data_IF_773388393957
#
_entry.id   IF_773388393957
#
_cell.length_a   1.000
_cell.length_b   1.000
_cell.length_c   1.000
_cell.angle_alpha   90.00
_cell.angle_beta   90.00
_cell.angle_gamma   90.00
#
_symmetry.space_group_name_H-M   'P 1'
#
loop_
_entity.id
_entity.type
_entity.pdbx_description
1 polymer ?
#
# COMPACT_ATOMS: atom_id res chain seq x y z
N UNK A 1 -7.93 -41.70 13.36
CA UNK A 1 -7.85 -39.81 13.15
C UNK A 1 -8.56 -39.30 12.76
N UNK A 2 -8.45 -38.16 13.69
CA UNK A 2 -9.64 -37.05 13.90
C UNK A 2 -9.52 -36.23 12.70
N UNK A 3 -10.36 -35.92 12.15
CA UNK A 3 -10.95 -35.19 11.09
C UNK A 3 -9.29 -33.65 11.10
N UNK A 4 -9.39 -33.51 12.26
CA UNK A 4 -8.47 -32.45 12.43
C UNK A 4 -7.17 -32.52 11.73
N UNK A 5 -6.51 -33.51 12.81
CA UNK A 5 -5.41 -34.38 12.56
C UNK A 5 -4.81 -34.51 11.05
N UNK A 6 -6.04 -34.80 10.19
CA UNK A 6 -5.68 -35.10 8.83
C UNK A 6 -5.31 -33.65 8.17
N UNK A 7 -6.18 -32.60 8.22
CA UNK A 7 -6.07 -31.33 8.06
C UNK A 7 -4.71 -30.62 8.72
N UNK A 8 -4.30 -30.76 9.26
CA UNK A 8 -3.18 -30.05 9.64
C UNK A 8 -1.97 -30.90 9.06
N UNK A 9 -2.09 -32.34 8.89
CA UNK A 9 -1.20 -32.89 8.15
C UNK A 9 -1.22 -32.29 6.43
N UNK A 10 -2.37 -31.97 5.95
CA UNK A 10 -2.27 -31.52 4.59
C UNK A 10 -1.61 -30.03 4.38
N UNK A 11 -2.08 -29.51 5.38
CA UNK A 11 -1.32 -28.20 5.59
C UNK A 11 0.32 -27.95 5.45
N UNK A 12 0.81 -28.79 5.83
CA UNK A 12 2.12 -28.77 6.46
C UNK A 12 2.95 -29.12 4.88
N UNK A 13 1.98 -30.21 4.73
CA UNK A 13 2.58 -30.91 3.13
C UNK A 13 2.31 -30.43 1.79
N UNK A 14 1.70 -29.28 2.11
CA UNK A 14 1.32 -28.06 1.04
C UNK A 14 2.34 -27.17 1.37
N UNK A 15 2.48 -26.67 2.51
CA UNK A 15 4.05 -25.43 2.70
C UNK A 15 5.64 -26.53 1.75
N UNK A 16 5.44 -27.63 2.51
CA UNK A 16 6.44 -28.36 2.29
C UNK A 16 6.77 -28.12 0.81
N UNK A 17 5.74 -28.89 0.02
CA UNK A 17 5.37 -29.09 -1.30
C UNK A 17 5.63 -27.64 -1.93
N UNK A 18 5.33 -26.59 -1.51
CA UNK A 18 5.19 -25.17 -1.74
C UNK A 18 6.50 -24.50 -2.32
N UNK A 19 6.77 -24.85 -0.91
CA UNK A 19 8.92 -24.61 -1.17
C UNK A 19 9.74 -25.32 -1.94
N UNK A 20 9.13 -26.25 -1.93
CA UNK A 20 10.20 -27.54 -2.84
C UNK A 20 9.73 -27.45 -4.16
N UNK A 21 8.79 -26.90 -4.50
CA UNK A 21 8.49 -26.34 -5.78
C UNK A 21 9.17 -24.90 -6.23
N UNK A 22 9.30 -24.34 -5.65
CA UNK A 22 9.87 -22.67 -5.87
C UNK A 22 11.03 -23.03 -5.48
N UNK A 23 11.64 -23.49 -5.03
CA UNK A 23 13.11 -24.24 -5.11
C UNK A 23 13.76 -24.69 -6.60
N UNK A 24 12.61 -25.47 -6.79
CA UNK A 24 13.15 -26.20 -8.39
C UNK A 24 12.69 -25.38 -9.21
N UNK A 25 11.87 -24.20 -9.28
CA UNK A 25 11.62 -23.28 -10.20
C UNK A 25 10.57 -23.78 -10.75
N UNK A 26 9.26 -24.74 -10.73
CA UNK A 26 8.44 -24.88 -10.94
C UNK A 26 7.19 -24.36 -10.72
N UNK A 27 6.94 -22.95 -11.41
CA UNK A 27 6.21 -21.93 -11.77
C UNK A 27 4.38 -22.36 -11.14
N UNK A 28 4.32 -23.49 -12.48
CA UNK A 28 3.38 -23.73 -12.42
C UNK A 28 2.77 -24.88 -10.95
N UNK A 29 3.62 -25.71 -10.35
CA UNK A 29 3.32 -26.41 -9.10
C UNK A 29 3.11 -25.44 -7.76
N UNK A 30 3.89 -24.23 -8.04
CA UNK A 30 3.60 -23.11 -7.13
C UNK A 30 2.56 -22.42 -7.11
N UNK A 31 1.72 -22.24 -8.40
CA UNK A 31 0.28 -21.75 -8.36
C UNK A 31 -0.45 -22.30 -7.84
N UNK A 32 -0.47 -23.92 -7.95
CA UNK A 32 -1.01 -24.63 -7.42
C UNK A 32 -1.26 -24.67 -5.59
N UNK A 33 0.00 -24.68 -5.17
CA UNK A 33 0.56 -24.90 -3.95
C UNK A 33 -0.26 -23.19 -3.32
N UNK A 34 -0.30 -22.34 -3.81
CA UNK A 34 -0.73 -21.09 -3.77
C UNK A 34 -2.00 -21.14 -3.53
N UNK A 35 -3.21 -21.64 -4.52
CA UNK A 35 -4.22 -21.66 -4.59
C UNK A 35 -4.51 -22.63 -3.12
N UNK A 36 -4.00 -23.56 -3.23
CA UNK A 36 -4.41 -24.67 -2.02
C UNK A 36 -4.20 -23.83 -0.55
N UNK A 37 -3.12 -23.15 -0.08
CA UNK A 37 -2.97 -22.28 0.72
C UNK A 37 -4.13 -21.34 1.24
N UNK A 38 -4.42 -20.68 0.18
CA UNK A 38 -5.31 -19.84 0.31
C UNK A 38 -6.54 -20.27 0.76
N UNK A 39 -6.93 -21.57 -0.09
CA UNK A 39 -8.02 -21.72 0.43
C UNK A 39 -8.06 -22.91 1.90
N UNK A 40 -7.21 -23.04 2.49
CA UNK A 40 -7.18 -23.20 4.04
C UNK A 40 -7.46 -22.31 4.72
N UNK A 41 -6.44 -21.13 4.33
CA UNK A 41 -6.39 -19.85 5.24
C UNK A 41 -8.20 -19.28 5.12
N UNK A 42 -8.67 -19.29 3.61
CA UNK A 42 -10.08 -18.71 3.74
C UNK A 42 -11.30 -19.88 4.92
N UNK A 43 -10.82 -20.83 4.59
CA UNK A 43 -11.38 -21.89 5.21
C UNK A 43 -11.36 -21.80 7.48
N UNK A 44 -10.33 -21.35 7.72
CA UNK A 44 -9.90 -21.20 9.50
C UNK A 44 -10.33 -19.85 9.24
N UNK A 45 -10.20 -18.46 8.49
CA UNK A 45 -10.61 -17.76 8.98
C UNK A 45 -12.29 -17.90 9.11
N UNK A 46 -13.22 -18.67 7.98
CA UNK A 46 -14.50 -19.01 8.39
C UNK A 46 -14.97 -19.66 9.52
N UNK A 47 -14.09 -20.17 9.92
CA UNK A 47 -14.36 -20.99 11.46
C UNK A 47 -14.54 -20.46 12.45
N UNK A 48 -14.86 -20.62 13.65
CA UNK A 48 -15.46 -20.26 15.39
C UNK A 48 -13.54 -19.87 15.56
N UNK A 49 -13.78 -18.59 15.98
CA UNK A 49 -12.63 -17.55 16.32
C UNK A 49 -12.22 -18.48 17.52
N UNK A 50 -11.07 -19.40 17.43
CA UNK A 50 -10.38 -19.97 18.64
C UNK A 50 -8.76 -19.59 18.13
N UNK A 51 -8.23 -19.57 19.54
CA UNK A 51 -7.02 -19.32 19.80
C UNK A 51 -5.63 -20.47 18.42
N UNK A 52 -6.62 -21.67 18.80
CA UNK A 52 -5.67 -22.53 17.27
C UNK A 52 -6.25 -22.02 16.05
N UNK A 53 -6.89 -22.08 15.90
CA UNK A 53 -7.79 -21.53 14.18
C UNK A 53 -7.36 -20.00 13.63
N UNK A 54 -6.79 -19.20 14.55
CA UNK A 54 -6.26 -18.09 14.33
C UNK A 54 -4.71 -18.01 14.43
N UNK A 55 -3.76 -19.07 14.86
CA UNK A 55 -2.66 -18.98 14.91
C UNK A 55 -2.24 -20.03 14.29
N UNK A 56 -3.11 -21.32 13.22
CA UNK A 56 -3.40 -21.66 11.93
C UNK A 56 -2.80 -21.08 10.40
N UNK A 57 -4.25 -20.04 10.50
CA UNK A 57 -4.23 -19.27 9.91
C UNK A 57 -3.06 -18.41 9.47
N UNK A 58 -2.29 -17.78 10.66
CA UNK A 58 -1.15 -17.13 10.46
C UNK A 58 -0.26 -17.73 10.03
N UNK A 59 -0.23 -18.90 10.51
CA UNK A 59 1.20 -19.81 9.74
C UNK A 59 0.99 -19.84 7.91
N UNK A 60 0.41 -20.13 7.90
CA UNK A 60 -0.23 -20.26 6.38
C UNK A 60 0.06 -18.61 5.91
N UNK A 61 -0.65 -17.67 6.09
CA UNK A 61 -0.31 -16.38 5.62
C UNK A 61 1.21 -16.39 5.81
N UNK A 62 2.24 -16.36 6.87
CA UNK A 62 3.45 -16.34 7.17
C UNK A 62 4.36 -17.53 5.63
N UNK A 63 3.94 -18.98 5.84
CA UNK A 63 3.68 -19.37 4.57
C UNK A 63 4.38 -19.47 3.19
N UNK A 64 2.84 -18.74 2.67
CA UNK A 64 2.47 -18.06 1.50
C UNK A 64 3.85 -16.74 1.54
N UNK A 65 3.96 -15.62 2.13
CA UNK A 65 4.76 -14.93 2.54
C UNK A 65 6.24 -15.46 1.82
N UNK A 66 6.73 -16.30 3.11
CA UNK A 66 8.29 -17.23 2.31
C UNK A 66 8.05 -17.57 1.32
N UNK A 67 7.58 -18.43 0.37
CA UNK A 67 6.93 -18.68 -0.88
C UNK A 67 7.40 -17.55 -1.75
N UNK A 68 6.40 -16.89 -1.24
CA UNK A 68 6.06 -15.80 -2.70
C UNK A 68 7.61 -15.12 -2.09
N UNK A 69 8.37 -14.68 -1.34
CA UNK A 69 10.19 -14.86 -1.31
C UNK A 69 10.66 -15.09 -2.03
N UNK A 70 10.79 -16.64 -2.46
CA UNK A 70 11.72 -17.60 -2.78
C UNK A 70 11.27 -17.61 -4.41
N UNK A 71 10.10 -16.99 -4.51
CA UNK A 71 9.57 -16.75 -6.60
C UNK A 71 10.28 -15.51 -6.93
N UNK A 72 10.19 -14.43 -5.74
CA UNK A 72 10.79 -13.12 -6.23
C UNK A 72 12.74 -13.29 -6.67
N UNK A 73 13.06 -14.19 -5.76
CA UNK A 73 14.48 -14.74 -5.57
C UNK A 73 15.19 -15.60 -7.21
N UNK A 74 14.62 -16.25 -7.23
CA UNK A 74 13.81 -16.95 -8.41
C UNK A 74 13.18 -16.38 -9.97
N UNK A 75 12.97 -15.07 -9.59
CA UNK A 75 12.26 -14.13 -10.73
C UNK A 75 11.32 -14.81 -11.24
N UNK A 76 10.02 -15.78 -11.04
CA UNK A 76 8.87 -16.43 -11.17
C UNK A 76 8.09 -16.21 -11.22
N UNK A 77 7.66 -14.89 -12.16
CA UNK A 77 6.79 -13.88 -12.40
C UNK A 77 5.62 -14.58 -12.05
N UNK A 78 5.06 -15.77 -13.13
CA UNK A 78 4.07 -15.67 -12.60
C UNK A 78 3.37 -16.27 -10.98
N UNK A 79 4.11 -17.43 -10.60
CA UNK A 79 4.14 -17.95 -9.06
C UNK A 79 3.71 -16.49 -8.11
N UNK A 80 4.98 -15.39 -8.36
CA UNK A 80 4.55 -14.12 -7.83
C UNK A 80 3.47 -13.54 -7.77
N UNK A 81 3.34 -13.28 -8.76
CA UNK A 81 1.59 -12.94 -9.10
C UNK A 81 0.44 -13.58 -8.35
N UNK A 82 0.73 -14.89 -7.95
CA UNK A 82 -0.18 -16.09 -7.42
C UNK A 82 0.08 -15.04 -6.01
N UNK A 83 1.58 -15.28 -5.38
CA UNK A 83 1.37 -14.81 -4.42
C UNK A 83 0.98 -13.64 -3.40
N UNK A 84 1.06 -12.58 -4.68
CA UNK A 84 0.19 -11.28 -4.53
C UNK A 84 -1.17 -11.58 -4.46
N UNK A 85 -2.10 -12.47 -5.19
CA UNK A 85 -3.45 -12.13 -5.84
C UNK A 85 -3.60 -13.42 -4.02
N UNK A 86 -3.36 -14.61 -3.97
CA UNK A 86 -3.55 -15.43 -2.68
C UNK A 86 -3.25 -14.57 -1.62
N UNK A 87 -2.36 -13.81 -1.12
CA UNK A 87 -2.21 -12.87 0.12
C UNK A 87 -3.50 -11.54 0.45
N UNK A 88 -3.93 -11.29 -1.00
CA UNK A 88 -4.59 -9.99 -1.30
C UNK A 88 -6.04 -10.41 -0.95
N UNK A 89 -6.36 -11.89 -1.89
CA UNK A 89 -7.51 -12.50 -1.36
C UNK A 89 -7.53 -12.62 0.26
N UNK A 90 -6.70 -13.99 1.03
CA UNK A 90 -7.32 -13.73 2.11
C UNK A 90 -6.90 -12.54 3.21
N UNK A 91 -6.36 -11.27 3.15
CA UNK A 91 -6.70 -9.91 3.40
C UNK A 91 -7.87 -9.44 3.36
N UNK A 92 -8.39 -9.87 2.30
CA UNK A 92 -10.19 -9.25 1.93
C UNK A 92 -10.74 -10.00 2.67
N UNK A 93 -10.62 -11.26 2.75
CA UNK A 93 -11.89 -12.19 3.12
C UNK A 93 -11.68 -12.01 5.13
N UNK A 94 -10.55 -12.20 5.47
CA UNK A 94 -10.18 -11.66 7.30
C UNK A 94 -10.70 -10.26 7.57
N UNK A 95 -10.43 -9.34 6.59
CA UNK A 95 -11.54 -7.89 6.76
C UNK A 95 -13.15 -7.79 6.79
N UNK A 96 -13.56 -8.73 5.56
CA UNK A 96 -14.88 -8.90 5.67
C UNK A 96 -15.79 -9.87 7.07
N UNK A 97 -15.01 -10.79 7.28
CA UNK A 97 -15.06 -11.55 8.51
C UNK A 97 -14.85 -10.40 9.98
N UNK A 98 -14.57 -9.70 9.57
CA UNK A 98 -14.01 -8.75 11.22
C UNK A 98 -12.70 -9.17 11.86
N UNK A 99 -12.05 -10.55 11.20
CA UNK A 99 -10.92 -11.35 11.54
C UNK A 99 -9.08 -9.83 11.82
N UNK A 100 -9.54 -8.91 12.25
CA UNK A 100 -8.57 -7.68 11.62
C UNK A 100 -7.12 -8.06 11.83
N UNK A 101 -6.99 -9.02 12.97
CA UNK A 101 -5.53 -9.57 12.93
C UNK A 101 -5.04 -10.40 12.03
N UNK A 102 -5.81 -10.87 11.50
CA UNK A 102 -5.18 -11.96 10.28
C UNK A 102 -5.35 -10.98 8.74
N UNK A 103 -6.45 -10.27 8.96
CA UNK A 103 -6.34 -8.85 7.84
C UNK A 103 -5.33 -8.50 7.84
N UNK A 104 -4.62 -7.93 8.86
CA UNK A 104 -3.49 -7.11 8.82
C UNK A 104 -1.71 -8.06 8.76
N UNK A 105 -1.83 -8.66 9.36
CA UNK A 105 -0.82 -10.36 8.89
C UNK A 105 -0.88 -9.85 7.44
N UNK A 106 -1.54 -10.36 6.72
CA UNK A 106 -1.85 -10.56 5.16
C UNK A 106 -1.57 -9.76 4.43
N UNK A 107 -1.70 -8.19 4.80
CA UNK A 107 -1.88 -7.27 4.53
C UNK A 107 -0.33 -6.79 4.42
N UNK A 108 0.29 -7.03 6.11
CA UNK A 108 1.96 -7.29 5.84
C UNK A 108 2.62 -7.92 5.14
N UNK A 109 2.39 -8.97 4.77
CA UNK A 109 3.05 -10.27 4.06
C UNK A 109 2.80 -9.51 2.59
N UNK A 110 2.22 -9.19 1.73
CA UNK A 110 2.06 -8.60 0.95
C UNK A 110 2.62 -7.33 0.65
N UNK A 111 2.62 -6.40 1.62
CA UNK A 111 3.47 -5.60 1.70
C UNK A 111 5.16 -5.57 1.64
N UNK A 112 5.27 -6.54 2.53
CA UNK A 112 6.49 -6.78 2.53
C UNK A 112 7.05 -7.91 0.77
N UNK A 113 6.11 -8.43 0.33
CA UNK A 113 6.68 -8.53 -1.20
C UNK A 113 6.48 -8.00 -2.22
N UNK A 114 6.07 -6.83 -1.94
CA UNK A 114 5.72 -5.92 -2.73
C UNK A 114 6.90 -5.32 -3.33
N UNK A 115 8.37 -4.99 -1.79
CA UNK A 115 8.87 -4.46 -1.97
C UNK A 115 10.23 -5.27 -2.01
N UNK A 116 10.20 -6.19 -1.92
CA UNK A 116 10.95 -7.44 -2.28
C UNK A 116 10.71 -7.67 -4.09
N UNK A 117 9.63 -7.70 -4.75
CA UNK A 117 9.76 -7.58 -6.10
C UNK A 117 10.33 -6.38 -6.31
N UNK A 118 9.61 -5.04 -5.96
CA UNK A 118 11.08 -3.89 -6.65
C UNK A 118 12.21 -3.89 -6.70
N UNK A 119 12.74 -4.63 -5.41
CA UNK A 119 14.07 -4.68 -4.97
C UNK A 119 14.85 -5.80 -6.20
N UNK A 120 14.18 -7.12 -6.35
CA UNK A 120 14.44 -7.61 -7.50
C UNK A 120 14.38 -6.86 -9.18
N UNK A 121 13.49 -5.81 -8.53
CA UNK A 121 13.95 -5.02 -10.36
C UNK A 121 12.24 -5.77 -11.28
N UNK A 122 11.36 -6.34 -10.64
CA UNK A 122 10.48 -7.19 -11.07
C UNK A 122 8.80 -6.05 -10.95
N UNK A 123 9.07 -5.20 -12.30
CA UNK A 123 8.23 -4.34 -11.94
C UNK A 123 6.85 -4.34 -12.37
N UNK A 124 6.55 -5.37 -13.31
CA UNK A 124 5.14 -6.34 -13.29
C UNK A 124 4.53 -6.53 -12.11
N UNK A 125 5.26 -7.01 -11.23
CA UNK A 125 5.15 -7.85 -10.22
C UNK A 125 4.90 -6.77 -9.25
N UNK A 126 5.67 -6.02 -9.10
CA UNK A 126 5.48 -4.88 -8.12
C UNK A 126 4.24 -3.95 -8.22
N UNK A 127 4.22 -3.65 -9.39
CA UNK A 127 2.77 -2.91 -10.32
C UNK A 127 1.56 -3.75 -9.73
N UNK A 128 1.93 -5.23 -9.68
CA UNK A 128 0.48 -6.15 -9.34
C UNK A 128 0.40 -6.04 -7.58
N UNK A 129 1.28 -6.26 -7.34
CA UNK A 129 1.37 -5.86 -5.79
C UNK A 129 0.53 -4.74 -5.42
N UNK A 130 0.95 -3.29 -5.66
CA UNK A 130 0.77 -2.10 -5.93
C UNK A 130 -1.07 -2.02 -6.14
N UNK A 131 -1.50 -2.40 -7.11
CA UNK A 131 -2.48 -2.80 -7.38
C UNK A 131 -3.42 -3.27 -6.39
N UNK A 132 -3.05 -4.43 -5.71
CA UNK A 132 -3.77 -5.58 -4.86
C UNK A 132 -3.93 -4.55 -3.64
N UNK A 133 -2.82 -3.66 -3.36
CA UNK A 133 -2.59 -3.06 -1.84
C UNK A 133 -3.24 -1.62 -2.26
N UNK A 134 -3.24 -0.85 -3.03
CA UNK A 134 -4.57 -0.13 -3.66
C UNK A 134 -5.88 -0.35 -3.32
N UNK A 135 -6.53 -1.71 -4.28
CA UNK A 135 -7.92 -1.62 -3.60
C UNK A 135 -8.15 -2.21 -2.30
N UNK A 136 -7.35 -3.01 -1.74
CA UNK A 136 -7.55 -3.63 -0.19
C UNK A 136 -7.75 -2.12 0.46
N UNK A 137 -6.66 -0.87 0.53
CA UNK A 137 -6.97 0.07 1.25
C UNK A 137 -8.25 0.83 0.80
N UNK A 138 -8.60 0.90 -0.23
CA UNK A 138 -9.94 1.55 -0.47
C UNK A 138 -11.12 0.82 0.02
N UNK A 139 -11.18 -0.56 -0.06
CA UNK A 139 -11.79 -1.50 0.20
C UNK A 139 -11.96 -1.75 2.25
N UNK A 140 -10.78 -1.71 2.78
CA UNK A 140 -10.75 -1.24 4.03
C UNK A 140 -11.48 0.42 4.20
N UNK A 141 -11.35 1.72 3.70
CA UNK A 141 -11.95 2.41 3.84
C UNK A 141 -13.48 2.31 4.07
N UNK A 142 -14.14 1.27 3.13
CA UNK A 142 -15.60 1.34 3.23
C UNK A 142 -15.77 0.49 4.07
N UNK A 143 -15.07 -0.31 4.63
CA UNK A 143 -15.26 -1.31 5.67
C UNK A 143 -15.04 -0.62 7.10
N UNK A 144 -14.88 1.05 7.21
CA UNK A 144 -14.06 1.55 8.73
C UNK A 144 -13.02 0.67 8.90
N UNK A 145 -12.01 0.65 8.20
CA UNK A 145 -10.88 -0.01 8.33
C UNK A 145 -9.97 0.70 8.49
N UNK A 146 -9.70 1.91 9.30
CA UNK A 146 -8.76 2.87 9.67
C UNK A 146 -7.44 2.15 8.95
N UNK A 147 -6.91 1.50 9.76
CA UNK A 147 -5.55 0.82 10.40
C UNK A 147 -5.27 -0.51 9.35
N UNK A 148 -5.68 -0.88 8.68
CA UNK A 148 -6.25 -0.89 7.31
C UNK A 148 -5.64 -0.48 6.16
N UNK A 149 -6.19 0.51 5.94
CA UNK A 149 -6.54 1.46 5.22
C UNK A 149 -5.00 2.06 5.07
N UNK A 150 -4.74 2.65 6.32
CA UNK A 150 -2.98 3.23 6.77
C UNK A 150 -1.74 3.04 6.09
N UNK A 151 -2.19 1.48 6.73
CA UNK A 151 -1.33 0.05 6.32
C UNK A 151 -0.67 0.00 5.10
N UNK A 152 -1.69 0.26 4.14
CA UNK A 152 -2.09 -0.21 2.65
C UNK A 152 -1.32 1.05 2.06
N UNK A 153 -1.64 2.51 2.37
CA UNK A 153 -0.89 3.85 2.23
C UNK A 153 0.41 3.69 2.49
N UNK A 154 0.56 3.41 3.26
CA UNK A 154 2.09 3.02 3.73
C UNK A 154 3.25 2.56 2.88
N UNK A 155 2.55 1.27 2.38
CA UNK A 155 3.19 0.05 2.25
C UNK A 155 3.38 0.80 0.78
N UNK A 156 1.84 1.66 -0.35
CA UNK A 156 2.49 2.29 -1.48
C UNK A 156 3.74 3.00 -1.37
N UNK A 157 3.48 4.11 -0.47
CA UNK A 157 4.64 5.10 -0.15
C UNK A 157 5.93 4.19 -0.24
N UNK A 158 6.10 3.07 0.60
CA UNK A 158 7.13 2.61 0.89
C UNK A 158 8.07 2.06 -0.81
N UNK A 159 6.36 1.37 -1.79
CA UNK A 159 7.24 0.78 -2.74
C UNK A 159 7.25 1.52 -3.56
N UNK A 160 6.45 2.98 -3.67
CA UNK A 160 6.53 3.82 -4.88
C UNK A 160 8.38 4.39 -4.33
N UNK A 161 8.74 4.93 -3.63
CA UNK A 161 10.24 5.43 -3.05
C UNK A 161 11.07 3.80 -3.54
N UNK A 162 10.82 2.41 -3.43
CA UNK A 162 11.72 1.44 -3.41
C UNK A 162 11.51 1.75 -5.19
N UNK A 163 10.34 2.04 -6.10
CA UNK A 163 10.75 2.02 -7.19
C UNK A 163 11.05 2.94 -8.66
N UNK A 164 10.86 4.25 -7.09
CA UNK A 164 12.00 5.32 -7.70
C UNK A 164 13.38 4.87 -7.43
N UNK A 165 13.99 4.33 -6.63
CA UNK A 165 15.12 3.84 -6.61
C UNK A 165 15.72 2.92 -7.68
N UNK A 166 14.69 2.13 -8.13
CA UNK A 166 14.98 0.74 -9.15
C UNK A 166 14.77 0.84 -10.32
N UNK A 167 14.45 2.44 -10.60
CA UNK A 167 13.77 2.92 -11.69
C UNK A 167 12.53 2.19 -12.50
N UNK A 168 11.72 1.69 -11.52
CA UNK A 168 10.31 1.03 -12.41
C UNK A 168 9.11 2.01 -12.42
N UNK A 169 8.93 2.60 -13.09
CA UNK A 169 8.11 2.98 -13.99
C UNK A 169 6.86 3.19 -13.60
N UNK A 170 6.07 1.49 -14.13
CA UNK A 170 4.77 1.81 -13.83
C UNK A 170 4.41 1.18 -12.57
N UNK A 171 5.54 0.80 -11.67
CA UNK A 171 5.08 0.37 -10.14
C UNK A 171 4.82 1.88 -9.42
N UNK A 172 6.22 2.80 -9.81
CA UNK A 172 5.77 4.13 -9.45
C UNK A 172 4.54 5.05 -9.71
N UNK A 173 3.81 4.63 -10.86
CA UNK A 173 2.87 5.65 -11.35
C UNK A 173 1.79 5.19 -11.04
N UNK A 174 1.74 3.33 -10.50
CA UNK A 174 0.36 2.92 -9.93
C UNK A 174 0.36 3.30 -8.48
N UNK A 175 1.64 3.05 -7.65
CA UNK A 175 1.44 3.29 -6.34
C UNK A 175 1.23 5.05 -5.95
N UNK A 176 1.73 5.63 -6.64
CA UNK A 176 1.06 7.00 -6.70
C UNK A 176 -0.24 7.34 -7.21
N UNK A 177 -0.71 6.72 -8.29
CA UNK A 177 -2.48 7.06 -8.62
C UNK A 177 -3.47 6.24 -7.59
N UNK A 178 -2.38 5.14 -6.76
CA UNK A 178 -3.68 4.60 -5.62
C UNK A 178 -3.41 5.23 -4.36
N UNK A 179 -2.35 6.63 -4.07
CA UNK A 179 -2.45 6.86 -2.96
C UNK A 179 -3.33 8.31 -3.31
N UNK A 180 -3.35 8.84 -4.43
CA UNK A 180 -4.06 9.58 -4.77
C UNK A 180 -6.00 9.21 -4.55
N UNK A 181 -6.27 7.90 -5.28
CA UNK A 181 -7.48 7.16 -5.05
C UNK A 181 -7.96 6.94 -3.74
N UNK A 182 -7.01 6.93 -2.57
CA UNK A 182 -7.31 6.56 -1.60
C UNK A 182 -7.69 8.10 -1.02
N UNK A 183 -6.78 8.71 -0.70
CA UNK A 183 -7.52 9.96 -0.42
C UNK A 183 -8.35 10.86 -0.75
N UNK A 184 -8.62 10.69 -2.00
CA UNK A 184 -9.81 10.89 -2.56
C UNK A 184 -11.02 10.38 -2.09
N UNK A 185 -10.93 8.88 -1.89
CA UNK A 185 -12.31 8.32 -1.75
C UNK A 185 -12.41 8.41 -0.21
N UNK A 186 -11.64 8.61 0.75
CA UNK A 186 -11.76 8.74 1.99
C UNK A 186 -12.27 9.95 2.72
N UNK A 187 -11.81 11.04 1.94
CA UNK A 187 -12.37 12.66 1.95
C UNK A 187 -14.55 12.25 1.87
N UNK A 188 -14.63 11.45 0.98
CA UNK A 188 -16.09 11.45 0.63
C UNK A 188 -17.06 10.44 1.86
N UNK A 189 -15.88 9.81 2.86
CA UNK A 189 -16.30 8.61 3.71
C UNK A 189 -16.05 9.54 5.42
N UNK A 190 -16.16 10.61 5.76
CA UNK A 190 -16.22 11.06 6.95
C UNK A 190 -14.27 10.67 7.69
N UNK A 191 -13.90 10.36 7.03
CA UNK A 191 -12.41 9.63 7.01
C UNK A 191 -10.97 10.96 6.30
N UNK A 192 -12.09 11.60 6.77
CA UNK A 192 -10.57 12.93 6.75
C UNK A 192 -9.09 12.81 6.97
N UNK A 193 -8.64 12.06 7.57
CA UNK A 193 -7.60 11.84 8.25
C UNK A 193 -6.56 11.13 7.69
N UNK A 194 -7.24 10.26 6.58
CA UNK A 194 -6.86 9.56 6.08
C UNK A 194 -6.57 10.26 4.35
N UNK A 195 -7.29 10.65 4.01
CA UNK A 195 -7.12 11.98 2.82
C UNK A 195 -5.50 13.26 3.55
N UNK A 196 -5.92 13.47 4.51
CA UNK A 196 -4.41 13.78 5.64
C UNK A 196 -3.51 13.05 5.51
N UNK A 197 -3.31 12.13 5.34
CA UNK A 197 -2.32 10.50 5.50
C UNK A 197 -1.84 10.99 3.91
N UNK A 198 -2.69 10.42 2.97
CA UNK A 198 -2.02 10.33 2.28
C UNK A 198 -1.09 11.55 1.48
N UNK A 199 -2.01 13.04 1.53
CA UNK A 199 -1.38 14.20 0.97
C UNK A 199 0.15 14.17 1.98
N UNK A 200 0.29 13.87 3.13
CA UNK A 200 1.53 13.74 3.83
C UNK A 200 2.36 12.53 3.12
N UNK A 201 1.64 11.51 2.57
CA UNK A 201 3.17 10.56 1.64
C UNK A 201 3.26 11.00 0.28
N UNK A 202 2.08 11.96 -0.25
CA UNK A 202 2.85 12.51 -0.87
C UNK A 202 3.76 13.52 -1.06
N UNK A 203 3.12 14.23 0.12
CA UNK A 203 5.14 15.45 0.30
C UNK A 203 6.20 14.46 0.48
N UNK A 204 6.43 13.06 1.04
CA UNK A 204 7.50 12.64 1.52
C UNK A 204 8.10 12.41 0.00
N UNK A 205 7.08 11.62 -1.10
CA UNK A 205 7.48 11.03 -2.22
C UNK A 205 8.31 12.31 -3.05
N UNK A 206 7.34 13.81 -3.14
CA UNK A 206 8.06 14.85 -3.92
C UNK A 206 9.27 15.12 -3.07
N UNK A 207 9.44 15.09 -1.89
CA UNK A 207 10.68 15.66 -0.93
C UNK A 207 12.03 15.05 -1.69
N UNK A 208 11.44 13.26 -1.70
CA UNK A 208 12.42 12.26 -2.21
C UNK A 208 13.06 12.30 -3.47
N UNK A 209 11.70 12.60 -4.39
CA UNK A 209 12.06 13.35 -5.83
C UNK A 209 13.11 14.48 -5.90
N UNK A 210 12.82 15.33 -5.27
CA UNK A 210 13.76 16.54 -5.14
C UNK A 210 15.05 16.24 -4.84
N UNK A 211 15.17 15.79 -3.58
CA UNK A 211 16.38 14.99 -3.28
C UNK A 211 17.28 14.48 -4.43
N UNK A 212 17.07 13.76 -5.07
CA UNK A 212 17.27 12.89 -5.95
C UNK A 212 17.76 13.72 -7.52
N UNK A 213 17.05 14.96 -7.39
CA UNK A 213 17.28 16.08 -9.02
C UNK A 213 16.04 15.05 -9.98
N UNK A 214 15.18 14.67 -9.85
CA UNK A 214 14.11 13.98 -10.31
C UNK A 214 13.43 14.78 -10.88
N UNK A 215 13.13 15.89 -11.24
CA UNK A 215 12.62 17.06 -11.92
C UNK A 215 11.24 16.36 -12.30
N UNK A 216 11.01 15.07 -13.45
CA UNK A 216 9.72 14.61 -13.48
C UNK A 216 9.36 14.16 -12.95
N UNK A 217 9.80 13.59 -11.92
CA UNK A 217 8.68 12.49 -10.81
C UNK A 217 8.10 14.02 -9.93
N UNK A 218 8.93 14.82 -9.64
CA UNK A 218 8.72 16.01 -8.74
C UNK A 218 7.26 16.28 -9.56
N UNK A 219 7.02 16.76 -10.80
CA UNK A 219 5.85 16.86 -11.20
C UNK A 219 4.70 16.23 -11.33
N UNK A 220 5.08 14.76 -11.43
CA UNK A 220 3.96 13.92 -11.17
C UNK A 220 3.33 13.59 -9.80
N UNK A 221 3.89 14.47 -8.58
CA UNK A 221 3.86 14.11 -7.75
C UNK A 221 2.91 15.84 -7.48
N UNK A 222 3.32 16.79 -8.54
CA UNK A 222 2.50 17.84 -8.33
C UNK A 222 0.93 17.77 -8.86
N UNK A 223 1.10 17.09 -10.04
CA UNK A 223 0.17 16.47 -10.80
C UNK A 223 -0.73 15.88 -9.77
N UNK A 224 -0.76 14.88 -9.03
CA UNK A 224 -1.23 14.29 -7.78
C UNK A 224 -1.64 14.81 -7.35
N UNK A 225 -1.29 15.88 -6.47
CA UNK A 225 -1.81 16.52 -5.69
C UNK A 225 -2.84 17.64 -6.31
N UNK A 226 -2.31 18.16 -7.53
CA UNK A 226 -3.93 18.85 -8.10
C UNK A 226 -4.75 18.38 -8.18
N UNK A 227 -4.68 16.44 -8.99
CA UNK A 227 -6.01 15.67 -8.64
C UNK A 227 -6.73 15.92 -7.21
N UNK A 228 -6.00 15.56 -6.16
CA UNK A 228 -6.27 15.35 -5.04
C UNK A 228 -7.19 16.44 -4.34
N UNK A 229 -6.25 18.17 -4.55
CA UNK A 229 -6.76 19.50 -3.96
C UNK A 229 -8.02 19.42 -4.90
N UNK A 230 -7.90 19.01 -6.14
CA UNK A 230 -9.48 19.38 -6.66
C UNK A 230 -10.33 19.04 -6.13
N UNK A 231 -10.90 17.64 -5.80
CA UNK A 231 -11.77 16.68 -5.20
C UNK A 231 -11.91 16.77 -3.60
N UNK A 232 -10.86 17.06 -3.02
CA UNK A 232 -11.06 17.80 -1.71
C UNK A 232 -11.58 18.79 -1.33
N UNK A 233 -11.58 19.86 -2.49
CA UNK A 233 -11.96 21.31 -2.79
C UNK A 233 -13.80 20.84 -2.72
N UNK A 234 -14.32 19.88 -3.90
CA UNK A 234 -15.54 19.22 -4.21
C UNK A 234 -16.16 18.72 -2.85
N UNK A 235 -15.32 18.28 -1.93
CA UNK A 235 -16.04 16.96 -0.81
C UNK A 235 -15.95 17.85 0.25
N UNK A 236 -15.60 19.30 0.00
CA UNK A 236 -15.42 20.26 1.26
C UNK A 236 -14.79 19.65 2.73
N UNK A 237 -13.70 18.74 2.25
CA UNK A 237 -12.33 18.40 3.08
C UNK A 237 -11.25 19.18 3.63
N UNK A 238 -11.57 20.05 4.28
CA UNK A 238 -10.71 21.36 5.01
C UNK A 238 -9.50 21.09 4.65
N UNK A 239 -9.54 20.56 5.55
CA UNK A 239 -7.96 19.76 6.71
C UNK A 239 -6.85 19.47 5.39
N UNK A 240 -7.54 18.24 4.71
CA UNK A 240 -6.78 17.40 3.96
C UNK A 240 -5.99 18.55 2.48
N UNK A 241 -6.97 19.55 1.63
CA UNK A 241 -6.90 20.48 1.25
C UNK A 241 -6.11 21.03 1.98
N UNK A 242 -5.93 21.96 2.87
CA UNK A 242 -5.06 22.58 3.55
C UNK A 242 -3.37 21.96 3.53
N UNK A 243 -3.47 20.63 4.13
CA UNK A 243 -2.24 19.90 4.14
C UNK A 243 -1.96 19.69 2.60
N UNK A 244 -2.93 19.64 1.62
CA UNK A 244 -2.31 19.37 0.26
C UNK A 244 -1.62 20.77 -0.57
N UNK A 245 -2.36 21.92 -0.13
CA UNK A 245 -1.86 23.42 -0.58
C UNK A 245 -0.13 23.41 0.11
N UNK A 246 0.14 23.48 1.37
CA UNK A 246 1.29 23.03 1.86
C UNK A 246 2.42 22.55 1.61
N UNK A 247 1.94 21.22 1.33
CA UNK A 247 2.40 20.46 0.33
C UNK A 247 3.06 20.76 -0.98
N UNK A 248 1.92 21.10 -1.89
CA UNK A 248 2.29 21.90 -3.18
C UNK A 248 3.57 22.82 -2.90
N UNK A 249 3.16 24.18 -1.74
CA UNK A 249 3.76 25.18 -1.60
C UNK A 249 5.45 24.60 -1.27
N UNK A 250 5.38 23.31 -0.08
CA UNK A 250 6.92 22.56 0.06
C UNK A 250 7.28 22.25 -1.40
N UNK A 251 7.06 21.66 -2.09
CA UNK A 251 7.73 21.02 -2.98
C UNK A 251 8.32 22.14 -3.98
N UNK A 252 7.22 23.10 -4.40
CA UNK A 252 7.23 24.24 -5.13
C UNK A 252 8.68 24.83 -4.18
N UNK A 253 8.77 25.47 -3.29
CA UNK A 253 10.03 26.05 -2.60
C UNK A 253 11.06 25.04 -3.15
N UNK A 254 11.41 24.11 -2.43
CA UNK A 254 12.21 22.82 -2.35
C UNK A 254 12.51 23.11 -4.30
N UNK A 255 11.80 23.01 -5.06
CA UNK A 255 12.17 22.58 -6.58
C UNK A 255 12.98 24.35 -6.91
N UNK A 256 12.55 25.03 -6.64
CA UNK A 256 13.13 26.40 -6.58
C UNK A 256 14.80 26.70 -6.06
N UNK A 257 14.78 25.93 -5.02
CA UNK A 257 16.31 26.01 -4.61
C UNK A 257 17.43 25.29 -5.43
N UNK A 258 16.76 23.77 -5.60
CA UNK A 258 17.48 23.01 -6.81
C UNK A 258 17.09 23.11 -7.72
N UNK A 259 16.77 24.32 -8.78
CA UNK A 259 16.37 24.93 -10.13
C UNK A 259 15.79 24.19 -10.45
N UNK A 260 14.91 23.40 -10.41
CA UNK A 260 13.77 22.39 -11.41
C UNK A 260 12.38 23.19 -11.85
N UNK A 261 12.92 24.19 -12.85
CA UNK A 261 12.36 25.78 -13.17
C UNK A 261 10.70 25.35 -13.74
N UNK A 262 10.79 23.53 -14.07
CA UNK A 262 9.01 23.29 -15.02
C UNK A 262 8.65 22.83 -13.62
N UNK A 263 8.75 22.21 -13.12
CA UNK A 263 7.91 21.87 -11.89
C UNK A 263 7.94 23.08 -10.44
N UNK A 264 8.86 24.35 -11.02
CA UNK A 264 8.23 25.39 -10.31
C UNK A 264 7.16 25.84 -11.10
N UNK A 265 7.12 26.04 -12.32
CA UNK A 265 5.85 26.48 -12.87
C UNK A 265 4.94 25.58 -13.07
N UNK A 266 5.02 24.64 -12.69
CA UNK A 266 3.84 23.32 -12.61
C UNK A 266 3.33 23.58 -11.14
N UNK A 267 4.08 23.06 -9.99
CA UNK A 267 3.61 24.09 -8.53
C UNK A 267 2.73 25.33 -8.47
N UNK A 268 3.18 26.26 -9.14
CA UNK A 268 2.36 27.80 -8.94
C UNK A 268 1.22 27.65 -9.90
N UNK A 269 1.20 26.71 -11.36
CA UNK A 269 -0.44 26.93 -11.91
C UNK A 269 -1.21 25.79 -11.09
N UNK A 270 -0.86 24.95 -10.07
CA UNK A 270 -1.37 23.76 -9.33
C UNK A 270 -2.27 24.99 -8.24
N UNK A 271 -1.34 25.77 -7.62
CA UNK A 271 -1.94 26.38 -6.58
C UNK A 271 -2.78 27.68 -7.11
N UNK A 272 -2.12 27.97 -8.22
CA UNK A 272 -3.40 29.18 -8.54
C UNK A 272 -4.74 28.50 -8.73
N UNK A 273 -4.84 27.62 -9.43
CA UNK A 273 -5.62 26.73 -9.90
C UNK A 273 -6.89 26.36 -8.50
N UNK A 274 -6.46 25.42 -7.42
CA UNK A 274 -7.00 25.33 -6.18
C UNK A 274 -7.37 26.25 -5.10
N UNK A 275 -7.47 27.38 -5.71
CA UNK A 275 -8.33 28.51 -5.27
C UNK A 275 -8.47 28.85 -3.55
N UNK A 276 -7.72 28.97 -2.89
CA UNK A 276 -7.43 29.14 -1.39
C UNK A 276 -8.27 30.37 -0.68
N UNK A 277 -8.81 30.50 -1.70
CA UNK A 277 -9.75 31.58 -1.14
C UNK A 277 -10.69 30.86 0.20
N UNK A 278 -10.64 31.21 1.66
CA UNK A 278 -11.40 30.37 2.53
C UNK A 278 -10.97 29.31 3.54
N UNK A 279 -9.57 28.80 3.64
CA UNK A 279 -8.64 28.27 4.20
C UNK A 279 -8.90 28.77 5.65
N UNK A 280 -9.91 27.93 6.92
CA UNK A 280 -9.05 28.98 8.04
C UNK A 280 -8.27 28.70 9.08
N UNK A 281 -7.96 29.49 9.62
CA UNK A 281 -7.14 29.39 10.59
C UNK A 281 -6.41 28.18 11.05
N UNK A 282 -4.75 28.73 10.64
CA UNK A 282 -3.42 27.53 10.58
C UNK A 282 -3.23 26.52 12.12
N UNK A 283 -3.64 26.90 12.99
CA UNK A 283 -3.09 26.44 14.53
C UNK A 283 -4.03 24.83 14.77
N UNK A 284 -5.03 24.86 14.79
CA UNK A 284 -6.13 23.60 14.98
C UNK A 284 -5.83 22.52 14.10
N UNK A 285 -5.15 23.39 12.88
CA UNK A 285 -5.16 22.07 11.35
C UNK A 285 -3.66 21.67 11.80
N UNK A 286 -2.99 22.19 12.41
CA UNK A 286 -1.04 21.88 12.57
C UNK A 286 -1.37 20.65 13.45
N UNK A 287 -1.81 20.96 14.74
CA UNK A 287 -1.81 20.01 15.59
C UNK A 287 -2.19 18.33 15.12
N UNK A 288 -3.08 18.33 14.38
CA UNK A 288 -4.22 17.16 13.68
C UNK A 288 -3.40 16.52 12.87
N UNK A 289 -2.62 17.60 11.99
CA UNK A 289 -1.52 17.13 10.95
C UNK A 289 -0.29 16.52 11.45
N UNK A 290 0.04 16.66 12.78
CA UNK A 290 1.18 16.56 13.40
C UNK A 290 0.89 15.08 14.19
N UNK A 291 -0.43 14.65 14.41
CA UNK A 291 -1.12 13.51 15.24
C UNK A 291 -0.81 12.06 13.78
N UNK A 292 -1.26 12.61 12.45
CA UNK A 292 -1.33 11.70 11.21
C UNK A 292 0.06 11.87 11.13
N UNK A 293 1.17 12.43 10.96
CA UNK A 293 2.42 12.48 11.01
C UNK A 293 2.98 11.21 11.72
N UNK A 294 2.80 11.40 13.18
CA UNK A 294 2.97 10.71 14.18
C UNK A 294 2.29 9.12 13.79
N UNK A 295 1.46 9.21 13.62
CA UNK A 295 0.66 7.82 13.31
C UNK A 295 1.52 7.38 12.20
N UNK A 296 1.71 7.87 10.78
CA UNK A 296 2.37 6.84 9.85
C UNK A 296 3.96 7.02 9.94
N UNK A 297 4.66 7.67 10.86
CA UNK A 297 6.09 7.35 11.44
C UNK A 297 5.90 6.01 12.24
N UNK A 298 4.84 5.87 13.01
CA UNK A 298 4.63 4.75 13.69
C UNK A 298 4.59 3.45 13.20
N UNK A 299 3.62 3.76 12.46
CA UNK A 299 3.60 2.38 11.17
C UNK A 299 4.97 2.04 10.25
N UNK A 300 5.50 3.24 9.74
CA UNK A 300 6.84 2.97 9.59
C UNK A 300 8.34 2.17 10.42
N UNK A 301 7.89 2.61 11.74
CA UNK A 301 9.00 2.28 12.71
C UNK A 301 8.96 0.62 12.93
N UNK A 302 7.69 0.06 12.42
CA UNK A 302 7.26 -1.19 12.96
C UNK A 302 7.03 -2.60 11.33
N UNK A 303 6.75 -1.62 10.50
CA UNK A 303 7.31 -2.42 9.28
C UNK A 303 8.87 -2.44 8.97
#
# INVERSE_FOLDING_TARGET
MSSVDERELAEVRMIEEGLRKAYDGDAKGVVDAFSSLRDFAVQLIHLDLTAENELDAKALIIAMGDIGKLTAEKRMEIASIAAVHSLGEVAVEAADRKRESLALKALSGLGGLALEFAEKGMDAVAKNAAETLGNLGKKSLEAKMEVLASLSETYLMQLARKAMDENLPETWATAVNFLVGIGVSSAGQEMENSSVGSAILLEELGIAAVRKRNEPQVKVIIEALEKLGKELSRQESKNALVQTVWTLETLRVLALEYGMETAVAAGKLTLEALNTTGIPDEEQNLERIQEIKELHRRILKRS
#
